data_IF_908697884158
#
_entry.id   IF_908697884158
#
_cell.length_a   1.000
_cell.length_b   1.000
_cell.length_c   1.000
_cell.angle_alpha   90.00
_cell.angle_beta   90.00
_cell.angle_gamma   90.00
#
_symmetry.space_group_name_H-M   'P 1'
#
loop_
_entity.id
_entity.type
_entity.pdbx_description
1 polymer ?
#
# COMPACT_ATOMS: atom_id res chain seq x y z
N UNK A 1 -7.14 5.17 12.72
CA UNK A 1 -7.31 5.73 11.46
C UNK A 1 -6.52 6.45 10.77
N UNK A 2 -5.98 6.04 9.51
CA UNK A 2 -4.40 6.54 8.65
C UNK A 2 -5.40 7.02 7.00
N UNK A 3 -5.10 8.09 6.86
CA UNK A 3 -5.60 8.49 5.26
C UNK A 3 -4.64 8.95 4.16
N UNK A 4 -4.05 7.87 3.52
CA UNK A 4 -2.79 8.15 3.00
C UNK A 4 -3.60 8.70 1.01
N UNK A 5 -3.19 9.98 1.05
CA UNK A 5 -3.51 10.64 -0.07
C UNK A 5 -2.00 11.25 -1.11
N UNK A 6 -2.08 10.26 -2.30
CA UNK A 6 -1.00 10.38 -3.09
C UNK A 6 -1.58 11.60 -4.41
N UNK A 7 -1.00 12.63 -4.83
CA UNK A 7 -1.49 13.24 -5.67
C UNK A 7 -0.90 12.99 -7.29
N UNK A 8 -1.67 13.06 -8.73
CA UNK A 8 -1.20 12.70 -9.67
C UNK A 8 0.28 12.97 -10.07
N UNK A 9 0.79 12.10 -10.21
CA UNK A 9 2.24 12.72 -11.26
C UNK A 9 1.75 12.83 -12.78
N UNK A 10 1.67 13.91 -13.25
CA UNK A 10 1.87 14.50 -14.61
C UNK A 10 2.67 14.68 -15.52
N UNK A 11 4.01 15.71 -14.29
CA UNK A 11 4.97 16.12 -15.03
C UNK A 11 6.14 14.60 -14.70
N UNK A 12 6.31 14.44 -15.90
CA UNK A 12 7.75 13.35 -16.14
C UNK A 12 8.40 13.11 -17.11
N UNK A 13 9.66 12.72 -16.69
CA UNK A 13 11.05 12.98 -17.05
C UNK A 13 11.13 11.89 -18.74
N UNK A 14 11.05 12.40 -19.53
CA UNK A 14 10.57 11.57 -20.86
C UNK A 14 12.17 10.92 -21.37
N UNK A 15 13.17 11.86 -20.94
CA UNK A 15 14.73 10.84 -21.01
C UNK A 15 14.95 9.35 -20.03
N UNK A 16 14.04 9.84 -18.99
CA UNK A 16 13.97 8.53 -17.88
C UNK A 16 12.75 7.55 -18.15
N UNK A 17 12.22 8.11 -19.55
CA UNK A 17 11.22 7.29 -20.18
C UNK A 17 9.71 6.77 -18.44
N UNK A 18 9.89 7.84 -17.96
CA UNK A 18 8.74 7.96 -16.49
C UNK A 18 7.11 7.98 -17.42
N UNK A 19 6.59 6.83 -16.70
CA UNK A 19 5.09 6.99 -16.28
C UNK A 19 4.53 7.80 -16.10
N UNK A 20 3.19 8.64 -16.75
CA UNK A 20 2.31 9.10 -15.66
C UNK A 20 1.46 7.97 -14.80
N UNK A 21 1.30 8.93 -13.91
CA UNK A 21 0.27 8.27 -12.66
C UNK A 21 -0.91 8.84 -12.03
N UNK A 22 -1.79 8.22 -11.81
CA UNK A 22 -3.05 8.61 -11.65
C UNK A 22 -2.70 8.94 -10.13
N UNK A 23 -3.99 9.56 -9.08
CA UNK A 23 -3.66 10.20 -7.90
C UNK A 23 -4.74 9.04 -7.05
N UNK A 24 -4.32 8.81 -5.91
CA UNK A 24 -5.09 7.65 -5.00
C UNK A 24 -5.21 8.02 -3.56
N UNK A 25 -6.44 7.27 -2.88
CA UNK A 25 -6.20 7.79 -1.43
C UNK A 25 -6.84 6.32 -1.16
N UNK A 26 -6.17 6.29 0.14
CA UNK A 26 -6.58 5.06 0.85
C UNK A 26 -6.49 4.94 2.61
N UNK A 27 -7.59 4.02 2.91
CA UNK A 27 -8.08 4.38 4.41
C UNK A 27 -7.33 3.10 4.68
N UNK A 28 -6.55 3.33 5.89
CA UNK A 28 -6.38 1.79 7.12
C UNK A 28 -7.09 2.13 7.99
N UNK A 29 -7.32 0.96 9.06
CA UNK A 29 -7.77 1.15 9.84
C UNK A 29 -7.16 0.27 10.92
N UNK A 30 -6.87 0.71 12.16
CA UNK A 30 -5.91 -0.27 13.14
C UNK A 30 -6.76 0.17 14.64
N UNK A 31 -7.06 -0.75 15.15
CA UNK A 31 -7.39 -0.95 16.46
C UNK A 31 -6.13 -1.72 17.53
N UNK A 32 -6.42 -0.61 18.67
CA UNK A 32 -5.21 -1.63 19.50
C UNK A 32 -6.19 -1.95 20.95
N UNK A 33 -6.43 -2.61 22.24
CA UNK A 33 -6.32 -3.47 23.21
C UNK A 33 -5.43 -3.80 24.08
N UNK A 34 -5.45 -3.48 25.16
CA UNK A 34 -4.85 -3.69 26.14
C UNK A 34 -5.54 -4.53 26.81
N UNK A 35 -5.10 -6.10 27.39
CA UNK A 35 -5.65 -7.08 27.24
C UNK A 35 -5.55 -7.46 29.11
N UNK A 36 -4.27 -7.02 29.37
CA UNK A 36 -3.41 -6.58 30.62
C UNK A 36 -2.10 -5.53 30.66
N UNK A 37 -1.60 -5.52 31.85
CA UNK A 37 -0.64 -4.68 31.98
C UNK A 37 0.63 -4.95 31.20
N UNK A 38 0.84 -5.96 31.01
CA UNK A 38 1.91 -6.44 30.37
C UNK A 38 1.59 -6.67 28.76
N UNK A 39 0.52 -6.98 28.41
CA UNK A 39 -0.16 -7.52 27.14
C UNK A 39 -1.03 -6.33 25.95
N UNK A 40 -0.52 -5.82 25.06
CA UNK A 40 -1.44 -5.57 24.29
C UNK A 40 -1.40 -5.98 22.55
N UNK A 41 -2.77 -6.07 22.14
CA UNK A 41 -3.24 -6.58 20.80
C UNK A 41 -3.09 -5.27 20.02
N UNK A 42 -3.03 -5.42 18.80
CA UNK A 42 -3.09 -4.35 17.86
C UNK A 42 -3.72 -5.59 16.35
N UNK A 43 -4.82 -4.76 16.02
CA UNK A 43 -5.10 -5.41 14.98
C UNK A 43 -5.58 -4.89 13.53
N UNK A 44 -5.43 -4.57 12.66
CA UNK A 44 -5.79 -3.97 11.53
C UNK A 44 -6.40 -4.33 10.06
N UNK A 45 -7.00 -3.39 9.66
CA UNK A 45 -6.84 -3.54 7.86
C UNK A 45 -6.57 -2.28 7.08
N UNK A 46 -5.56 -2.63 6.07
CA UNK A 46 -5.03 -1.70 5.33
C UNK A 46 -5.52 -1.56 3.80
N UNK A 47 -6.38 -0.19 2.93
CA UNK A 47 -6.75 -0.52 2.46
C UNK A 47 -7.90 -0.59 2.11
N UNK A 48 -8.67 -0.38 2.92
CA UNK A 48 -10.46 -1.42 3.39
C UNK A 48 -11.02 -1.21 2.27
N UNK A 49 -11.30 0.06 1.24
CA UNK A 49 -12.04 -0.27 0.20
C UNK A 49 -11.40 -1.05 -0.74
N UNK A 50 -10.23 -1.84 -0.83
CA UNK A 50 -9.36 -2.82 -1.79
C UNK A 50 -9.69 -1.67 -3.49
N UNK A 51 -8.85 -0.65 -2.69
CA UNK A 51 -8.47 -0.21 -3.92
C UNK A 51 -7.33 -0.26 -5.40
N UNK A 52 -6.98 -0.87 -6.23
CA UNK A 52 -6.43 -0.51 -7.01
C UNK A 52 -5.62 0.80 -7.54
N UNK A 53 -4.01 0.44 -6.83
CA UNK A 53 -3.68 1.86 -6.96
C UNK A 53 -1.87 1.07 -7.66
N UNK A 54 -1.30 1.88 -8.53
CA UNK A 54 0.16 2.14 -8.55
C UNK A 54 0.64 3.49 -8.36
N UNK A 55 2.06 2.86 -7.32
CA UNK A 55 2.71 3.96 -6.84
C UNK A 55 3.82 4.43 -7.48
N UNK A 56 3.87 5.86 -7.99
CA UNK A 56 4.60 6.36 -8.83
C UNK A 56 6.26 6.14 -8.62
N UNK A 57 6.57 5.87 -7.77
CA UNK A 57 7.91 5.28 -6.85
C UNK A 57 8.26 3.59 -6.89
N UNK A 58 6.83 3.21 -7.53
CA UNK A 58 6.61 1.52 -7.34
C UNK A 58 7.48 1.18 -8.26
N UNK A 59 7.81 -0.41 -8.41
CA UNK A 59 8.57 -0.61 -9.81
C UNK A 59 7.93 -1.26 -10.66
N UNK A 60 8.58 -1.56 -11.84
CA UNK A 60 8.04 -2.14 -13.09
C UNK A 60 8.45 -3.89 -13.12
N UNK A 61 7.30 -4.43 -13.87
CA UNK A 61 7.47 -5.80 -13.96
C UNK A 61 8.89 -6.18 -14.95
N UNK A 62 9.75 -6.46 -14.93
CA UNK A 62 10.73 -7.05 -15.85
C UNK A 62 10.91 -8.00 -16.53
N UNK A 63 9.96 -9.24 -15.69
CA UNK A 63 10.41 -10.64 -16.25
C UNK A 63 8.87 -10.96 -16.67
N UNK A 64 8.86 -12.51 -17.00
CA UNK A 64 7.92 -13.20 -17.50
C UNK A 64 6.70 -13.22 -16.60
N UNK A 65 5.54 -12.77 -16.63
CA UNK A 65 4.36 -12.87 -15.83
C UNK A 65 3.08 -12.99 -16.20
N UNK A 66 2.01 -14.33 -15.96
CA UNK A 66 0.64 -14.03 -16.49
C UNK A 66 -0.07 -12.99 -16.26
N UNK A 67 0.11 -12.45 -14.95
CA UNK A 67 -0.72 -11.11 -14.83
C UNK A 67 -0.52 -9.97 -14.76
N UNK A 68 0.76 -9.45 -14.92
CA UNK A 68 1.90 -8.14 -15.07
C UNK A 68 2.28 -8.49 -16.18
N UNK A 69 2.10 -7.28 -17.52
CA UNK A 69 2.93 -7.67 -18.47
C UNK A 69 4.35 -6.98 -18.31
N UNK A 70 5.92 -7.25 -19.25
CA UNK A 70 6.44 -6.75 -18.90
C UNK A 70 6.51 -5.44 -19.48
N UNK A 71 6.99 -4.20 -18.52
CA UNK A 71 7.03 -3.14 -18.52
C UNK A 71 6.03 -2.28 -18.07
N UNK A 72 4.60 -2.82 -17.87
CA UNK A 72 3.61 -2.80 -16.56
C UNK A 72 4.08 -2.28 -14.91
N UNK A 73 3.65 -1.38 -14.90
CA UNK A 73 4.11 -0.99 -13.41
C UNK A 73 3.39 -2.21 -12.46
N UNK A 74 4.06 -2.15 -11.40
CA UNK A 74 3.51 -3.33 -10.16
C UNK A 74 2.66 -2.89 -9.00
N UNK A 75 1.45 -3.34 -9.33
CA UNK A 75 0.35 -3.35 -8.23
C UNK A 75 1.12 -2.41 -7.20
N UNK A 76 0.50 -1.58 -6.38
CA UNK A 76 0.00 -1.60 -4.94
C UNK A 76 -0.29 -2.75 -4.44
N UNK A 77 -0.19 -3.10 -2.61
CA UNK A 77 -1.24 -4.24 -2.01
C UNK A 77 -2.25 -3.88 -1.77
N UNK A 78 -3.07 -4.76 -2.25
CA UNK A 78 -4.66 -4.80 -2.20
C UNK A 78 -5.28 -4.70 -0.84
N UNK A 79 -6.07 -5.03 -0.49
CA UNK A 79 -6.81 -4.76 1.05
C UNK A 79 -6.25 -6.23 1.91
N UNK A 80 -5.59 -5.81 2.72
CA UNK A 80 -4.43 -6.92 3.82
C UNK A 80 -5.12 -6.20 4.93
N UNK A 81 -4.81 -7.63 5.69
CA UNK A 81 -5.52 -7.64 7.37
C UNK A 81 -4.23 -8.19 8.45
N UNK A 82 -4.08 -7.67 9.41
CA UNK A 82 -2.65 -8.30 9.78
C UNK A 82 -3.31 -8.28 11.50
N UNK A 83 -2.56 -9.06 12.72
CA UNK A 83 -2.65 -8.56 14.49
C UNK A 83 -1.21 -9.05 14.95
N UNK A 84 -1.40 -8.17 15.45
CA UNK A 84 0.55 -7.64 16.53
C UNK A 84 0.00 -8.15 17.62
N UNK A 85 0.44 -8.71 18.70
CA UNK A 85 1.00 -9.15 19.98
C UNK A 85 2.27 -8.29 20.30
N UNK A 86 2.21 -7.54 21.19
CA UNK A 86 3.33 -6.49 22.33
C UNK A 86 3.17 -7.19 23.48
N UNK A 87 4.23 -8.05 23.76
CA UNK A 87 4.12 -8.47 25.52
C UNK A 87 6.02 -7.43 25.99
N UNK A 88 5.37 -7.07 27.40
CA UNK A 88 6.48 -6.37 27.45
C UNK A 88 6.33 -7.48 29.04
N UNK A 89 7.42 -7.37 30.08
CA UNK A 89 8.20 -8.49 31.26
C UNK A 89 9.49 -7.54 31.88
#
# INVERSE_FOLDING_TARGET
MELVNVAAQSKVSAENEEAKTSGYSLINLTGEYRFTQQLTVYAGVNNVFDRRYDDHLGGYNRVINPDIAIGDRIPGVGRNAYVTLSMSW
#
